data_IF_369606347427
#
_entry.id   IF_369606347427
#
_cell.length_a   1.000
_cell.length_b   1.000
_cell.length_c   1.000
_cell.angle_alpha   90.00
_cell.angle_beta   90.00
_cell.angle_gamma   90.00
#
_symmetry.space_group_name_H-M   'P 1'
#
loop_
_entity.id
_entity.type
_entity.pdbx_description
1 polymer ?
#
# COMPACT_ATOMS: atom_id res chain seq x y z
N UNK A 1 6.20 14.34 -0.11
CA UNK A 1 6.23 12.74 0.18
C UNK A 1 6.67 11.81 -0.89
N UNK A 2 7.15 12.45 -1.93
CA UNK A 2 7.79 11.78 -3.61
C UNK A 2 8.36 10.58 -3.66
N UNK A 3 9.56 10.63 -2.69
CA UNK A 3 10.53 9.53 -3.06
C UNK A 3 9.78 8.47 -2.34
N UNK A 4 9.25 8.41 -0.80
CA UNK A 4 8.88 7.31 -0.18
C UNK A 4 7.43 6.46 -0.87
N UNK A 5 6.77 7.47 -1.59
CA UNK A 5 6.03 6.58 -2.60
C UNK A 5 6.21 6.16 -3.84
N UNK A 6 7.52 6.80 -4.06
CA UNK A 6 8.52 6.12 -5.28
C UNK A 6 8.71 4.46 -5.02
N UNK A 7 9.49 4.60 -3.84
CA UNK A 7 10.22 3.16 -3.05
C UNK A 7 8.99 2.33 -2.89
N UNK A 8 7.77 3.01 -2.43
CA UNK A 8 6.89 2.09 -2.00
C UNK A 8 6.07 1.53 -3.36
N UNK A 9 5.86 2.04 -4.36
CA UNK A 9 5.48 1.70 -5.37
C UNK A 9 6.42 0.98 -6.41
N UNK A 10 7.88 0.90 -6.28
CA UNK A 10 9.06 0.10 -6.95
C UNK A 10 8.64 -1.35 -5.91
N UNK A 11 9.05 -1.55 -5.11
CA UNK A 11 8.69 -2.51 -4.36
C UNK A 11 7.55 -3.54 -4.29
N UNK A 12 6.25 -2.50 -4.15
CA UNK A 12 4.71 -3.41 -4.90
C UNK A 12 5.02 -4.39 -6.39
N UNK A 13 5.83 -3.15 -7.50
CA UNK A 13 6.19 -3.90 -8.34
C UNK A 13 6.64 -4.90 -8.44
N UNK A 14 7.81 -4.77 -7.95
CA UNK A 14 9.02 -6.22 -7.71
C UNK A 14 8.64 -7.04 -6.84
N UNK A 15 7.44 -7.35 -5.58
CA UNK A 15 6.64 -7.96 -5.19
C UNK A 15 5.82 -8.72 -6.11
N UNK A 16 5.02 -8.25 -6.84
CA UNK A 16 4.24 -8.21 -8.31
C UNK A 16 4.65 -9.37 -8.97
N UNK A 17 6.21 -8.52 -9.56
CA UNK A 17 7.29 -9.50 -10.89
C UNK A 17 7.45 -10.71 -10.07
N UNK A 18 7.83 -11.01 -8.89
CA UNK A 18 7.83 -12.00 -7.96
C UNK A 18 6.78 -13.36 -8.05
N UNK A 19 5.76 -12.52 -7.98
CA UNK A 19 4.67 -13.79 -7.52
C UNK A 19 4.19 -13.88 -9.02
N UNK A 20 4.18 -13.59 -9.83
CA UNK A 20 3.94 -13.95 -10.91
C UNK A 20 4.78 -14.52 -11.80
N UNK A 21 6.39 -14.88 -11.67
CA UNK A 21 7.32 -15.73 -11.67
C UNK A 21 7.30 -17.03 -11.35
N UNK A 22 7.02 -16.69 -9.95
CA UNK A 22 7.19 -17.69 -8.66
C UNK A 22 5.68 -18.57 -9.18
N UNK A 23 4.66 -18.02 -9.22
CA UNK A 23 3.39 -18.84 -9.03
C UNK A 23 2.81 -18.66 -7.63
N UNK A 24 3.47 -18.11 -6.29
CA UNK A 24 3.35 -17.98 -5.42
C UNK A 24 2.27 -16.81 -4.84
N UNK A 25 1.54 -16.36 -5.61
CA UNK A 25 0.80 -14.91 -5.60
C UNK A 25 0.09 -15.19 -4.18
N UNK A 26 -0.32 -16.30 -3.84
CA UNK A 26 -1.08 -16.18 -2.78
C UNK A 26 -0.48 -15.71 -1.09
N UNK A 27 1.00 -16.52 -1.01
CA UNK A 27 1.71 -15.40 -0.01
C UNK A 27 2.61 -14.26 -0.44
N UNK A 28 2.39 -13.70 -1.52
CA UNK A 28 2.84 -12.62 -2.16
C UNK A 28 1.67 -11.44 -1.67
N UNK A 29 0.51 -11.85 -2.26
CA UNK A 29 -0.20 -10.60 -1.66
C UNK A 29 -0.60 -10.25 -0.60
N UNK A 30 -0.26 -10.51 0.71
CA UNK A 30 -0.37 -9.55 1.69
C UNK A 30 0.50 -9.02 1.96
N UNK A 31 2.32 -9.13 1.31
CA UNK A 31 3.35 -8.14 1.44
C UNK A 31 2.65 -6.76 0.21
N UNK A 32 2.45 -7.33 -0.67
CA UNK A 32 2.02 -6.14 -1.52
C UNK A 32 0.97 -5.49 -0.49
N UNK A 33 -0.15 -5.59 -0.08
CA UNK A 33 -1.26 -5.04 0.42
C UNK A 33 -0.80 -4.24 1.77
N UNK A 34 0.38 -4.97 2.22
CA UNK A 34 1.19 -4.25 3.23
C UNK A 34 1.73 -2.56 2.67
N UNK A 35 2.85 -2.95 1.72
CA UNK A 35 3.25 -1.96 0.81
C UNK A 35 2.01 -0.94 0.47
N UNK A 36 0.69 -1.56 -0.30
CA UNK A 36 0.21 -0.64 -0.83
C UNK A 36 -0.40 0.55 0.76
N UNK A 37 -0.82 -0.24 1.71
CA UNK A 37 -1.64 0.31 2.95
C UNK A 37 -0.95 1.48 2.91
N UNK A 38 0.55 1.17 3.63
CA UNK A 38 1.97 1.96 3.62
C UNK A 38 1.58 3.31 2.72
N UNK A 39 1.54 3.52 1.23
CA UNK A 39 1.50 4.39 0.17
C UNK A 39 0.22 4.97 0.54
N UNK A 40 -0.60 4.20 0.91
CA UNK A 40 -2.12 5.15 1.32
C UNK A 40 -2.07 6.04 2.28
N UNK A 41 -1.37 5.40 3.38
CA UNK A 41 -0.85 6.34 4.84
C UNK A 41 -0.07 7.28 4.13
N UNK A 42 0.72 7.47 3.71
CA UNK A 42 1.62 8.22 3.01
C UNK A 42 1.08 9.64 1.88
N UNK A 43 -0.50 8.67 1.22
CA UNK A 43 -1.28 9.87 0.60
C UNK A 43 -1.92 10.50 1.53
N UNK A 44 -2.70 10.06 2.35
CA UNK A 44 -3.72 10.50 3.30
C UNK A 44 -2.97 11.43 3.54
N UNK A 45 -1.54 11.52 4.53
CA UNK A 45 -0.59 12.56 5.22
C UNK A 45 -0.42 13.56 4.19
N UNK A 46 -0.27 13.40 3.24
CA UNK A 46 -0.09 14.81 2.27
C UNK A 46 -0.79 15.30 1.55
N UNK A 47 -2.71 14.69 1.75
CA UNK A 47 -4.14 15.67 1.17
C UNK A 47 -4.15 16.43 2.56
N UNK A 48 -3.69 15.63 3.56
CA UNK A 48 -4.53 16.24 5.05
C UNK A 48 -3.81 17.60 5.44
N UNK A 49 -2.04 17.42 4.50
CA UNK A 49 -0.93 18.77 4.59
C UNK A 49 -1.91 19.69 3.51
N UNK A 50 -2.70 19.49 2.89
CA UNK A 50 -3.26 19.90 1.93
C UNK A 50 -4.70 20.34 2.11
N UNK A 51 -5.08 20.54 3.23
CA UNK A 51 -6.01 20.83 3.85
C UNK A 51 -7.89 20.12 3.06
N UNK A 52 -7.59 19.10 2.16
CA UNK A 52 -8.13 17.89 1.50
C UNK A 52 -9.01 16.87 2.56
N UNK A 53 -10.48 17.32 2.08
CA UNK A 53 -11.06 16.38 2.90
C UNK A 53 -11.37 14.72 2.38
N UNK A 54 -10.41 14.46 1.52
CA UNK A 54 -10.22 13.08 0.58
C UNK A 54 -8.79 12.65 1.62
N UNK A 55 -8.05 13.56 2.77
CA UNK A 55 -7.32 12.70 2.97
C UNK A 55 -7.93 11.45 4.13
N UNK A 56 -8.89 11.78 4.06
CA UNK A 56 -10.28 10.75 5.50
C UNK A 56 -10.25 9.58 4.90
N UNK A 57 -10.65 9.57 3.48
CA UNK A 57 -10.38 8.88 2.71
C UNK A 57 -9.50 7.49 2.27
N UNK A 58 -8.09 8.48 2.15
CA UNK A 58 -7.12 7.55 2.21
C UNK A 58 -6.46 6.66 3.47
N UNK A 59 -7.02 7.14 4.48
CA UNK A 59 -6.63 7.08 6.09
C UNK A 59 -7.76 5.63 6.15
N UNK A 60 -8.84 5.59 5.70
CA UNK A 60 -9.85 4.23 5.89
C UNK A 60 -9.46 3.64 5.01
N UNK A 61 -9.39 3.81 3.63
CA UNK A 61 -8.91 2.88 3.17
C UNK A 61 -7.47 1.45 3.09
N UNK A 62 -6.55 2.99 3.89
CA UNK A 62 -5.35 2.14 4.67
C UNK A 62 -5.32 1.62 5.57
N UNK A 63 -6.58 2.00 6.34
CA UNK A 63 -6.52 1.06 7.72
C UNK A 63 -7.38 -0.51 7.00
N UNK A 64 -8.39 -0.05 6.45
CA UNK A 64 -9.22 -1.49 5.80
C UNK A 64 -7.83 -2.24 5.05
N UNK A 65 -7.60 -1.65 4.00
CA UNK A 65 -5.86 -2.49 3.68
C UNK A 65 -4.94 -3.53 4.06
N UNK A 66 -4.45 -3.07 5.53
CA UNK A 66 -3.18 -3.25 6.20
C UNK A 66 -4.36 -4.06 6.87
N UNK A 67 -5.71 -4.08 7.34
CA UNK A 67 -6.44 -4.86 8.41
C UNK A 67 -6.52 -6.76 7.63
N UNK A 68 -6.63 -6.85 6.04
CA UNK A 68 -6.66 -7.16 4.74
C UNK A 68 -5.64 -8.30 4.44
N UNK A 69 -4.50 -7.21 4.93
CA UNK A 69 -3.52 -7.34 4.99
C UNK A 69 -2.64 -8.57 5.93
N UNK A 70 -3.17 -8.20 6.82
CA UNK A 70 -3.07 -8.86 8.73
C UNK A 70 -4.00 -10.49 8.50
N UNK A 71 -5.19 -9.97 7.92
CA UNK A 71 -5.62 -11.36 7.97
C UNK A 71 -5.59 -12.50 6.90
N UNK A 72 -5.00 -11.74 6.32
CA UNK A 72 -4.26 -13.25 5.14
C UNK A 72 -3.01 -13.53 5.24
N UNK A 73 -2.33 -12.68 6.12
CA UNK A 73 -0.60 -13.82 6.30
C UNK A 73 -1.02 -14.38 7.90
#
# INVERSE_FOLDING_TARGET
>A
MKILRIILTITAIALSGYGLVTGNIGTIIPYMLLSMGLMFIVMGITEFRKRKADAFNYFLVSAFVLFVAIYIL
#
